data_IF_138417495276
#
_entry.id   IF_138417495276
#
_cell.length_a   1.000
_cell.length_b   1.000
_cell.length_c   1.000
_cell.angle_alpha   90.00
_cell.angle_beta   90.00
_cell.angle_gamma   90.00
#
_symmetry.space_group_name_H-M   'P 1'
#
loop_
_entity.id
_entity.type
_entity.pdbx_description
1 polymer ?
#
# COMPACT_ATOMS: atom_id res chain seq x y z
N UNK A 1 33.11 32.65 30.18
CA UNK A 1 32.76 31.63 31.11
C UNK A 1 31.81 32.17 31.74
N UNK A 2 30.45 32.13 31.80
CA UNK A 2 29.83 32.15 32.66
C UNK A 2 28.14 31.89 32.51
N UNK A 3 28.21 30.02 33.27
CA UNK A 3 26.64 29.66 33.11
C UNK A 3 25.51 30.12 33.73
N UNK A 4 24.77 29.81 33.31
CA UNK A 4 23.34 29.88 34.75
C UNK A 4 22.19 29.15 34.04
N UNK A 5 22.09 27.96 34.64
CA UNK A 5 21.18 26.39 34.88
C UNK A 5 20.17 27.38 35.58
N UNK A 6 19.01 27.14 34.96
CA UNK A 6 17.68 27.28 35.95
C UNK A 6 16.69 25.86 35.99
N UNK A 7 17.00 25.02 37.27
CA UNK A 7 16.30 24.55 37.77
C UNK A 7 15.40 25.11 38.31
N UNK A 8 13.95 24.30 38.20
CA UNK A 8 12.92 24.57 39.48
C UNK A 8 11.94 23.54 39.05
N UNK A 9 11.54 22.89 40.29
CA UNK A 9 10.28 21.73 40.47
C UNK A 9 9.33 22.16 40.35
N UNK A 10 7.86 21.30 40.68
CA UNK A 10 6.72 21.31 40.29
C UNK A 10 5.66 21.60 41.06
N UNK A 11 4.85 22.53 41.42
CA UNK A 11 3.65 22.89 42.51
C UNK A 11 2.42 21.94 41.78
N UNK A 12 1.63 21.28 41.93
CA UNK A 12 0.40 20.89 42.05
C UNK A 12 -0.29 21.88 43.09
N UNK A 13 -2.07 22.05 43.15
CA UNK A 13 -2.97 21.64 43.82
C UNK A 13 -3.88 21.14 43.28
N UNK A 14 -4.64 20.08 44.41
CA UNK A 14 -5.24 19.32 44.27
C UNK A 14 -7.14 20.19 45.04
N UNK A 15 -8.14 19.39 44.19
CA UNK A 15 -9.30 19.26 45.00
C UNK A 15 -10.51 21.19 44.41
N UNK A 16 -11.60 20.38 43.93
CA UNK A 16 -12.87 19.97 44.67
C UNK A 16 -13.91 19.26 43.61
N UNK A 17 -14.39 18.13 44.05
CA UNK A 17 -15.18 17.10 43.61
C UNK A 17 -16.58 18.03 43.55
N UNK A 18 -17.59 18.18 42.45
CA UNK A 18 -18.82 18.21 42.70
C UNK A 18 -19.53 17.14 41.84
N UNK A 19 -20.11 16.23 42.69
CA UNK A 19 -21.44 15.02 42.36
C UNK A 19 -22.47 15.94 41.53
N UNK A 20 -23.09 15.57 40.13
CA UNK A 20 -24.09 15.62 39.52
C UNK A 20 -24.70 14.48 38.98
N UNK A 21 -25.18 13.54 39.62
CA UNK A 21 -26.65 12.50 39.32
C UNK A 21 -26.64 12.77 37.87
N UNK A 22 -27.14 11.47 37.18
CA UNK A 22 -27.60 10.71 36.89
C UNK A 22 -28.72 11.44 35.94
N UNK A 23 -29.01 11.44 34.06
CA UNK A 23 -29.98 10.99 33.72
C UNK A 23 -29.31 10.37 32.60
N UNK A 24 -29.28 8.76 32.52
CA UNK A 24 -30.21 8.14 31.35
C UNK A 24 -30.69 8.15 30.74
N UNK A 25 -30.50 8.62 29.42
CA UNK A 25 -31.60 8.64 28.47
C UNK A 25 -31.44 7.37 27.30
N UNK A 26 -32.07 6.65 27.58
CA UNK A 26 -32.46 5.27 26.47
C UNK A 26 -33.30 5.75 25.53
N UNK A 27 -32.24 5.64 24.40
CA UNK A 27 -32.93 5.50 22.84
C UNK A 27 -33.00 4.36 22.54
N UNK A 28 -34.22 4.03 22.82
CA UNK A 28 -35.01 2.78 22.15
C UNK A 28 -35.01 2.85 20.65
N UNK A 29 -33.90 1.91 20.12
CA UNK A 29 -33.84 1.61 18.75
C UNK A 29 -35.26 0.88 18.87
N UNK A 30 -36.24 0.98 17.75
CA UNK A 30 -36.97 0.08 17.17
C UNK A 30 -36.54 -1.60 16.55
N UNK A 31 -36.64 -2.79 17.24
CA UNK A 31 -36.90 -3.67 16.43
C UNK A 31 -37.47 -3.69 15.36
N UNK A 32 -37.06 -4.09 14.12
CA UNK A 32 -37.91 -4.79 12.84
C UNK A 32 -37.36 -5.97 12.38
N UNK A 33 -38.74 -6.70 13.35
CA UNK A 33 -38.68 -8.19 13.05
C UNK A 33 -39.03 -8.75 11.79
N UNK A 34 -38.25 -9.20 11.12
CA UNK A 34 -38.38 -9.73 9.63
C UNK A 34 -38.96 -11.06 10.19
N UNK A 35 -40.32 -11.28 9.72
CA UNK A 35 -40.99 -12.56 9.71
C UNK A 35 -40.27 -13.82 8.47
N UNK A 36 -40.43 -14.93 9.21
CA UNK A 36 -40.19 -16.10 8.22
C UNK A 36 -41.04 -16.89 7.60
N UNK A 37 -40.93 -16.26 6.26
CA UNK A 37 -41.84 -16.68 5.59
C UNK A 37 -41.11 -18.49 4.85
N UNK A 38 -41.54 -19.43 4.98
CA UNK A 38 -40.94 -20.94 4.55
C UNK A 38 -41.77 -20.93 3.67
N UNK A 39 -41.48 -20.69 2.10
CA UNK A 39 -42.23 -21.22 1.18
C UNK A 39 -41.19 -22.45 0.32
N UNK A 40 -41.36 -24.26 0.93
CA UNK A 40 -40.99 -25.20 0.28
C UNK A 40 -41.46 -24.73 -1.38
N UNK A 41 -40.81 -25.28 -2.48
CA UNK A 41 -40.83 -26.21 -3.68
C UNK A 41 -40.22 -27.77 -3.47
N UNK A 42 -41.39 -28.25 -3.73
CA UNK A 42 -41.31 -29.69 -3.59
C UNK A 42 -41.09 -29.93 -5.15
N UNK A 43 -40.48 -30.81 -5.21
CA UNK A 43 -39.70 -31.46 -6.95
C UNK A 43 -39.97 -33.20 -6.85
N UNK A 44 -41.02 -33.70 -7.11
CA UNK A 44 -40.84 -35.36 -6.89
C UNK A 44 -41.51 -35.88 -8.39
N UNK A 45 -41.47 -36.84 -8.91
CA UNK A 45 -40.82 -37.24 -10.26
C UNK A 45 -41.84 -37.43 -11.29
N UNK A 46 -41.65 -37.47 -12.87
CA UNK A 46 -41.78 -38.50 -13.56
C UNK A 46 -41.00 -39.23 -14.11
N UNK A 47 -41.68 -40.53 -14.28
CA UNK A 47 -40.94 -41.94 -15.11
C UNK A 47 -41.36 -41.92 -15.84
N UNK A 48 -41.08 -42.51 -17.22
CA UNK A 48 -41.20 -43.57 -18.09
C UNK A 48 -40.48 -42.91 -19.61
N UNK A 49 -40.47 -44.10 -20.36
CA UNK A 49 -40.01 -45.35 -20.10
C UNK A 49 -39.26 -45.73 -21.67
N UNK A 50 -38.24 -46.52 -21.96
CA UNK A 50 -37.76 -47.73 -23.26
C UNK A 50 -37.04 -46.60 -24.21
N UNK A 51 -35.96 -47.91 -24.56
CA UNK A 51 -35.26 -47.44 -25.49
C UNK A 51 -33.73 -47.99 -25.76
N UNK A 52 -33.54 -49.06 -24.86
CA UNK A 52 -31.82 -49.59 -25.15
C UNK A 52 -32.04 -50.76 -26.29
N UNK A 53 -31.06 -51.36 -27.15
CA UNK A 53 -30.02 -51.17 -26.54
C UNK A 53 -28.29 -51.15 -27.16
N UNK A 54 -27.19 -51.42 -26.42
CA UNK A 54 -25.87 -52.05 -26.89
C UNK A 54 -24.49 -51.52 -27.64
N UNK A 55 -23.61 -51.63 -27.06
CA UNK A 55 -22.43 -50.90 -28.07
C UNK A 55 -21.59 -52.47 -28.22
N UNK A 56 -20.90 -52.04 -29.52
CA UNK A 56 -19.97 -53.34 -30.23
C UNK A 56 -18.49 -52.21 -30.63
N UNK A 57 -17.64 -53.20 -29.56
CA UNK A 57 -16.13 -52.96 -29.74
C UNK A 57 -15.58 -52.74 -31.17
N UNK A 58 -14.18 -51.96 -31.13
CA UNK A 58 -12.94 -53.14 -31.95
C UNK A 58 -12.12 -51.72 -31.89
N UNK A 59 -11.03 -52.15 -31.82
CA UNK A 59 -9.57 -51.77 -30.99
C UNK A 59 -8.74 -50.53 -32.69
N UNK A 60 -8.36 -49.88 -31.84
CA UNK A 60 -6.46 -49.64 -32.64
C UNK A 60 -5.39 -49.07 -31.70
N UNK A 61 -4.19 -49.95 -32.63
CA UNK A 61 -2.78 -50.55 -32.31
C UNK A 61 -1.95 -49.34 -31.91
N UNK A 62 -1.07 -49.47 -30.73
CA UNK A 62 0.41 -49.44 -30.90
C UNK A 62 0.77 -49.07 -32.01
N UNK A 63 1.67 -48.02 -32.54
CA UNK A 63 3.08 -48.40 -33.51
C UNK A 63 4.11 -47.88 -32.98
N UNK A 64 4.96 -48.60 -32.61
CA UNK A 64 6.70 -47.99 -32.36
C UNK A 64 6.92 -47.61 -33.50
N UNK A 65 8.24 -47.22 -33.30
CA UNK A 65 9.26 -47.14 -34.13
C UNK A 65 9.23 -46.58 -35.71
N UNK A 66 9.47 -45.46 -36.44
CA UNK A 66 10.29 -44.90 -37.20
C UNK A 66 11.68 -45.17 -37.15
N UNK A 67 12.11 -46.22 -37.91
CA UNK A 67 14.12 -46.43 -38.23
C UNK A 67 14.12 -45.90 -39.77
N UNK A 68 15.62 -45.61 -39.85
CA UNK A 68 16.31 -45.68 -40.96
C UNK A 68 15.64 -45.42 -42.85
N UNK A 69 16.49 -44.37 -43.00
CA UNK A 69 17.15 -44.09 -44.16
C UNK A 69 18.79 -43.52 -43.85
N UNK A 70 19.31 -44.32 -44.41
CA UNK A 70 20.77 -43.93 -44.77
C UNK A 70 20.90 -44.37 -46.07
N UNK A 71 21.79 -43.05 -46.88
CA UNK A 71 22.51 -43.73 -48.44
C UNK A 71 23.71 -42.83 -48.31
N UNK A 72 25.26 -43.14 -48.65
CA UNK A 72 26.49 -42.47 -49.06
C UNK A 72 26.88 -43.29 -49.96
N UNK A 73 28.27 -42.90 -50.92
CA UNK A 73 28.65 -41.41 -51.00
C UNK A 73 29.19 -41.58 -52.28
N UNK A 74 29.87 -40.89 -53.24
CA UNK A 74 31.49 -41.34 -53.03
C UNK A 74 32.53 -40.16 -52.89
N UNK A 75 33.54 -40.31 -52.30
CA UNK A 75 34.75 -39.99 -52.39
C UNK A 75 35.63 -38.91 -52.92
N UNK A 76 36.54 -38.34 -52.59
CA UNK A 76 37.39 -37.64 -53.28
C UNK A 76 38.27 -37.62 -51.95
N UNK A 77 39.73 -37.91 -51.91
CA UNK A 77 40.29 -37.31 -51.68
C UNK A 77 41.71 -36.07 -51.39
N UNK A 78 41.83 -35.65 -50.64
CA UNK A 78 43.12 -34.66 -50.28
C UNK A 78 43.57 -33.62 -48.84
N UNK A 79 44.85 -34.38 -48.55
CA UNK A 79 45.91 -34.36 -47.52
C UNK A 79 46.32 -32.75 -47.31
N UNK A 80 46.16 -32.07 -46.14
CA UNK A 80 46.63 -31.30 -45.85
C UNK A 80 46.75 -30.65 -44.90
N UNK A 81 48.04 -30.91 -44.00
CA UNK A 81 48.16 -30.22 -42.61
C UNK A 81 47.95 -28.82 -42.46
N UNK A 82 47.23 -28.21 -42.06
CA UNK A 82 47.37 -26.57 -41.62
C UNK A 82 47.21 -26.58 -40.01
N UNK A 83 48.71 -26.10 -39.60
CA UNK A 83 48.57 -25.99 -37.87
C UNK A 83 47.54 -24.78 -37.31
N UNK A 84 47.14 -25.25 -36.02
CA UNK A 84 46.59 -24.30 -35.41
C UNK A 84 47.36 -23.41 -34.72
N UNK A 85 46.64 -22.11 -34.99
CA UNK A 85 47.60 -20.78 -34.40
C UNK A 85 46.18 -20.54 -34.13
N UNK A 86 46.52 -19.84 -32.56
CA UNK A 86 45.74 -19.50 -31.59
C UNK A 86 45.79 -18.32 -31.49
N UNK A 87 44.97 -17.44 -31.97
CA UNK A 87 45.32 -15.93 -32.16
C UNK A 87 44.03 -15.22 -30.31
N UNK A 88 45.09 -14.98 -29.99
CA UNK A 88 44.48 -14.46 -28.46
C UNK A 88 43.85 -12.89 -28.93
N UNK A 89 42.72 -12.86 -29.15
CA UNK A 89 41.96 -11.44 -29.21
C UNK A 89 41.80 -10.98 -28.02
N UNK A 90 42.81 -10.48 -27.54
CA UNK A 90 42.41 -8.98 -26.43
C UNK A 90 41.42 -8.51 -25.95
N UNK A 91 40.34 -9.00 -25.39
CA UNK A 91 39.00 -8.54 -24.99
C UNK A 91 39.77 -6.46 -24.33
N UNK A 92 39.14 -5.80 -24.59
CA UNK A 92 39.07 -4.42 -24.24
C UNK A 92 38.99 -4.56 -23.08
N UNK A 93 39.73 -4.68 -21.77
CA UNK A 93 39.50 -4.32 -20.42
C UNK A 93 38.65 -3.46 -20.07
N UNK A 94 38.40 -1.98 -20.64
CA UNK A 94 37.99 -0.87 -20.73
C UNK A 94 35.93 -1.33 -20.64
N UNK A 95 35.61 -2.46 -21.46
CA UNK A 95 34.24 -2.27 -21.43
C UNK A 95 33.54 -3.28 -19.82
N UNK A 96 34.73 -3.82 -19.23
CA UNK A 96 34.15 -4.28 -18.17
C UNK A 96 34.05 -3.06 -16.94
N UNK A 97 35.03 -2.23 -17.14
CA UNK A 97 34.90 -1.06 -16.27
C UNK A 97 33.82 -0.49 -16.19
N UNK A 98 33.59 -0.26 -17.62
CA UNK A 98 32.05 0.86 -18.26
C UNK A 98 30.88 0.45 -17.64
N UNK A 99 30.56 -1.43 -17.61
CA UNK A 99 29.37 -1.95 -17.55
C UNK A 99 29.43 -1.84 -16.39
N UNK A 100 30.47 -1.85 -15.16
CA UNK A 100 30.32 -2.61 -13.54
C UNK A 100 30.12 -1.07 -12.85
N UNK A 101 30.61 -0.05 -13.62
CA UNK A 101 30.37 1.17 -12.77
C UNK A 101 29.06 2.00 -12.75
N UNK A 102 28.69 1.73 -14.30
CA UNK A 102 26.94 2.15 -14.60
C UNK A 102 25.94 1.19 -13.83
N UNK A 103 26.63 0.22 -13.72
CA UNK A 103 25.82 -0.73 -12.51
C UNK A 103 25.54 -0.19 -11.48
N UNK A 104 26.77 0.02 -10.91
CA UNK A 104 27.05 0.69 -9.47
C UNK A 104 26.21 2.02 -9.66
N UNK A 105 26.49 2.70 -10.16
CA UNK A 105 26.15 4.02 -10.28
C UNK A 105 24.53 4.17 -10.21
N UNK A 106 23.86 2.66 -10.68
CA UNK A 106 22.47 2.62 -10.95
C UNK A 106 21.87 2.10 -9.63
N UNK A 107 22.83 1.15 -9.12
CA UNK A 107 22.48 0.79 -7.28
C UNK A 107 22.47 1.67 -6.39
N UNK A 108 23.35 2.59 -6.64
CA UNK A 108 23.40 3.67 -6.12
C UNK A 108 22.19 4.82 -6.40
N UNK A 109 21.80 4.99 -7.09
CA UNK A 109 21.21 5.70 -7.63
C UNK A 109 19.00 5.01 -6.92
N UNK A 110 19.02 3.86 -6.83
CA UNK A 110 18.24 3.30 -5.86
C UNK A 110 18.32 3.45 -5.03
N UNK A 111 19.10 2.99 -4.45
CA UNK A 111 19.15 2.97 -2.61
C UNK A 111 19.36 4.80 -2.26
N UNK A 112 19.74 5.36 -3.06
CA UNK A 112 19.49 7.06 -2.55
C UNK A 112 17.65 7.34 -2.77
N UNK A 113 17.24 6.97 -3.89
CA UNK A 113 15.60 6.69 -4.00
C UNK A 113 14.96 6.01 -2.42
N UNK A 114 15.61 5.07 -2.39
CA UNK A 114 15.06 4.22 -1.38
C UNK A 114 15.08 5.52 0.32
N UNK A 115 16.17 5.90 0.48
CA UNK A 115 16.66 6.86 1.20
C UNK A 115 15.93 7.80 1.34
N UNK A 116 15.71 8.53 0.26
CA UNK A 116 14.74 9.57 0.30
C UNK A 116 13.19 9.33 0.34
N UNK A 117 12.82 8.40 0.20
CA UNK A 117 11.26 7.56 -0.29
C UNK A 117 11.24 7.05 1.96
N UNK A 118 12.05 6.85 2.25
CA UNK A 118 11.98 6.71 4.01
C UNK A 118 11.97 7.89 4.20
N UNK A 119 12.67 8.56 4.52
CA UNK A 119 13.51 9.87 5.18
C UNK A 119 11.85 11.07 5.04
N UNK A 120 11.19 10.86 3.93
CA UNK A 120 9.90 11.88 3.27
C UNK A 120 8.73 11.36 4.50
N UNK A 121 9.04 9.67 4.15
CA UNK A 121 8.22 9.14 5.08
C UNK A 121 8.06 9.50 6.72
N UNK A 122 8.82 9.37 7.01
CA UNK A 122 9.38 9.20 8.61
C UNK A 122 8.86 11.32 8.95
N UNK A 123 9.19 12.30 8.14
CA UNK A 123 8.96 13.24 8.35
C UNK A 123 7.57 13.45 8.07
N UNK A 124 6.77 13.11 6.98
CA UNK A 124 5.62 13.43 7.20
C UNK A 124 4.79 12.44 8.38
N UNK A 125 5.12 11.67 8.76
CA UNK A 125 4.06 10.96 9.51
C UNK A 125 4.23 12.03 11.02
N UNK A 126 5.76 12.06 11.09
CA UNK A 126 5.73 13.02 12.91
C UNK A 126 5.14 14.75 12.41
N UNK A 127 5.27 15.28 11.63
CA UNK A 127 4.59 16.45 11.32
C UNK A 127 3.12 16.10 11.04
N UNK A 128 2.51 15.27 10.37
CA UNK A 128 0.79 15.06 10.17
C UNK A 128 0.72 14.70 11.81
N UNK A 129 1.40 14.31 12.72
CA UNK A 129 0.62 13.59 13.81
C UNK A 129 0.53 14.71 14.72
N UNK A 130 1.67 15.77 14.48
CA UNK A 130 2.19 16.65 15.37
C UNK A 130 0.34 18.07 15.19
N UNK A 131 0.62 17.90 13.66
CA UNK A 131 -0.86 18.70 13.52
C UNK A 131 -1.96 17.94 13.92
N UNK A 132 -2.46 16.69 13.75
CA UNK A 132 -3.54 15.91 14.08
C UNK A 132 -3.59 15.93 15.63
N UNK A 133 -2.64 16.04 16.39
CA UNK A 133 -2.82 16.68 18.18
C UNK A 133 -3.53 18.27 18.67
N UNK A 134 -3.24 19.32 17.59
CA UNK A 134 -3.67 20.43 17.79
C UNK A 134 -4.60 20.50 16.96
N UNK A 135 -4.86 19.91 15.90
CA UNK A 135 -5.90 20.29 14.32
C UNK A 135 -6.55 18.94 14.31
N UNK A 136 -7.66 18.28 14.93
CA UNK A 136 -8.15 16.87 15.06
C UNK A 136 -9.32 17.30 13.87
N UNK A 137 -9.07 17.97 12.80
CA UNK A 137 -10.04 17.73 11.83
C UNK A 137 -9.29 16.82 10.68
N UNK A 138 -9.10 15.40 11.08
CA UNK A 138 -8.75 14.55 9.74
C UNK A 138 -9.12 14.82 8.30
N UNK A 139 -10.22 15.06 8.01
CA UNK A 139 -10.42 15.65 6.31
C UNK A 139 -9.92 16.49 6.10
N UNK A 140 -9.91 17.86 6.93
CA UNK A 140 -9.31 19.12 6.02
C UNK A 140 -7.36 18.90 5.84
N UNK A 141 -6.96 18.20 6.84
CA UNK A 141 -5.54 17.81 7.19
C UNK A 141 -4.86 16.58 5.69
N UNK A 142 -6.04 15.95 5.13
CA UNK A 142 -5.94 15.04 4.33
C UNK A 142 -6.42 16.15 2.96
N UNK A 143 -7.37 16.94 2.64
CA UNK A 143 -7.77 17.54 1.73
C UNK A 143 -6.39 18.42 1.52
N UNK A 144 -5.90 19.54 2.33
CA UNK A 144 -4.79 20.06 2.38
C UNK A 144 -3.39 19.42 1.80
N UNK A 145 -3.46 18.14 2.44
CA UNK A 145 -2.44 17.32 1.33
C UNK A 145 -2.30 17.15 0.14
N UNK A 146 -3.67 17.25 -0.51
CA UNK A 146 -3.94 16.84 -1.40
C UNK A 146 -4.22 18.07 -2.49
N UNK A 147 -4.64 19.34 -1.50
CA UNK A 147 -4.41 21.17 -2.41
C UNK A 147 -2.93 21.21 -2.41
N UNK A 148 -2.46 20.76 -1.40
CA UNK A 148 -0.45 21.23 -1.59
C UNK A 148 0.30 20.36 -3.49
N UNK A 149 -0.24 19.32 -2.76
CA UNK A 149 0.26 17.95 -3.75
C UNK A 149 -0.42 18.70 -5.28
N UNK A 150 -1.46 18.91 -5.36
CA UNK A 150 -1.96 19.81 -6.51
C UNK A 150 -1.14 20.71 -7.56
N UNK A 151 -1.01 21.75 -6.12
CA UNK A 151 0.07 23.12 -6.23
C UNK A 151 1.08 22.34 -7.01
N UNK A 152 2.02 21.47 -6.50
CA UNK A 152 3.11 21.01 -6.92
C UNK A 152 3.09 20.99 -7.92
N UNK A 153 1.92 19.59 -8.55
CA UNK A 153 1.62 19.11 -9.67
C UNK A 153 1.75 20.06 -11.07
N UNK A 154 0.90 20.95 -10.46
CA UNK A 154 0.55 22.68 -11.75
C UNK A 154 1.86 23.12 -12.00
N UNK A 155 2.96 23.30 -10.72
CA UNK A 155 3.93 23.90 -10.64
C UNK A 155 4.94 22.99 -12.04
N UNK A 156 4.88 21.56 -12.03
CA UNK A 156 6.21 20.77 -12.30
C UNK A 156 5.39 21.08 -14.22
N UNK A 157 3.94 21.12 -14.54
CA UNK A 157 3.85 21.03 -15.64
C UNK A 157 3.60 22.45 -16.35
N UNK A 158 3.65 23.36 -15.22
CA UNK A 158 3.63 24.76 -15.97
C UNK A 158 5.54 25.11 -16.09
N UNK A 159 6.11 24.38 -15.24
CA UNK A 159 7.47 24.73 -15.59
C UNK A 159 8.39 24.22 -16.83
N UNK A 160 6.87 22.73 -17.16
CA UNK A 160 7.33 22.13 -17.90
C UNK A 160 8.50 21.13 -17.58
N UNK A 161 8.68 21.03 -16.34
CA UNK A 161 9.83 19.75 -15.60
C UNK A 161 9.07 18.46 -16.04
N UNK A 162 7.48 17.72 -16.04
CA UNK A 162 7.25 17.34 -16.68
C UNK A 162 6.11 16.85 -17.63
N UNK A 163 6.22 16.58 -18.59
CA UNK A 163 5.40 16.56 -20.07
C UNK A 163 3.90 16.91 -19.82
N UNK A 164 3.64 17.73 -19.76
CA UNK A 164 2.01 17.77 -19.47
C UNK A 164 0.68 16.41 -19.94
N UNK A 165 0.05 15.79 -19.01
CA UNK A 165 -0.42 14.75 -19.62
C UNK A 165 -1.17 14.91 -20.66
N UNK A 166 -1.56 14.45 -22.08
CA UNK A 166 -2.84 14.09 -22.98
C UNK A 166 -3.38 13.06 -22.46
N UNK A 167 -4.56 13.45 -21.73
CA UNK A 167 -5.35 12.65 -20.96
C UNK A 167 -7.06 13.09 -21.75
N UNK A 168 -7.60 12.01 -22.94
CA UNK A 168 -8.74 11.88 -23.00
C UNK A 168 -10.04 12.02 -21.81
N UNK A 169 -11.09 12.58 -21.90
CA UNK A 169 -12.14 12.49 -20.97
C UNK A 169 -12.48 11.17 -20.42
N UNK A 170 -12.33 9.77 -21.35
CA UNK A 170 -12.57 8.36 -21.44
C UNK A 170 -11.78 8.10 -19.91
N UNK A 171 -10.32 8.42 -20.37
CA UNK A 171 -8.82 7.93 -19.34
C UNK A 171 -9.75 8.67 -18.17
N UNK A 172 -10.03 9.75 -18.18
CA UNK A 172 -10.32 10.11 -16.72
C UNK A 172 -11.47 9.61 -15.81
N UNK A 173 -12.72 9.02 -16.48
CA UNK A 173 -13.69 8.84 -16.05
C UNK A 173 -13.11 7.51 -15.31
N UNK A 174 -12.28 6.68 -16.04
CA UNK A 174 -11.47 5.23 -15.60
C UNK A 174 -10.50 5.61 -14.52
N UNK A 175 -10.10 6.89 -14.03
CA UNK A 175 -9.28 6.66 -13.14
C UNK A 175 -9.62 7.74 -11.42
N UNK A 176 -11.00 7.82 -11.86
CA UNK A 176 -12.56 8.50 -10.64
C UNK A 176 -12.24 6.99 -9.65
N UNK A 177 -12.89 6.03 -9.89
CA UNK A 177 -12.43 4.92 -8.52
C UNK A 177 -11.33 4.65 -8.48
N UNK A 178 -10.31 4.67 -9.10
CA UNK A 178 -8.47 4.89 -8.57
C UNK A 178 -8.82 6.03 -7.37
N UNK A 179 -8.72 7.09 -7.97
CA UNK A 179 -8.60 8.25 -7.13
C UNK A 179 -9.54 8.61 -5.61
N UNK A 180 -10.11 8.32 -6.33
CA UNK A 180 -11.85 7.80 -5.02
C UNK A 180 -11.38 6.55 -3.53
N UNK A 181 -10.79 5.04 -3.69
CA UNK A 181 -10.15 4.75 -2.80
C UNK A 181 -8.62 5.30 -2.76
N UNK A 182 -7.95 5.67 -3.11
CA UNK A 182 -6.70 6.32 -2.79
C UNK A 182 -6.92 7.53 -1.51
N UNK A 183 -8.06 8.53 -2.11
CA UNK A 183 -8.36 9.72 -1.51
C UNK A 183 -9.39 8.79 0.34
N UNK A 184 -9.62 7.88 0.36
CA UNK A 184 -10.82 6.98 0.99
C UNK A 184 -9.57 6.66 2.07
N UNK A 185 -8.09 5.53 1.39
CA UNK A 185 -7.22 5.35 2.25
C UNK A 185 -6.22 6.29 3.05
N UNK A 186 -5.94 7.28 2.30
CA UNK A 186 -5.66 8.74 2.96
C UNK A 186 -6.15 8.89 4.45
N UNK A 187 -7.43 9.65 3.95
CA UNK A 187 -8.28 9.69 5.15
C UNK A 187 -8.31 8.74 6.64
N UNK A 188 -8.88 7.42 5.89
CA UNK A 188 -8.80 6.65 7.07
C UNK A 188 -7.22 6.27 7.98
N UNK A 189 -6.30 6.55 6.91
CA UNK A 189 -4.66 7.05 8.00
C UNK A 189 -4.45 8.19 8.78
N UNK A 190 -5.06 9.35 7.95
CA UNK A 190 -4.99 10.34 8.95
C UNK A 190 -5.98 10.30 10.11
N UNK A 191 -7.46 9.78 10.20
CA UNK A 191 -8.50 9.65 11.19
C UNK A 191 -7.55 8.72 12.28
N UNK A 192 -7.18 7.46 11.73
CA UNK A 192 -6.38 6.58 12.97
C UNK A 192 -4.63 7.77 13.17
N UNK A 193 -4.10 8.00 12.61
CA UNK A 193 -2.75 8.80 13.59
C UNK A 193 -3.49 10.28 14.49
N UNK A 194 -4.88 10.48 13.90
CA UNK A 194 -5.30 11.42 14.95
C UNK A 194 -6.16 10.87 16.01
N UNK A 195 -6.08 9.42 16.31
CA UNK A 195 -6.81 8.31 17.49
C UNK A 195 -6.05 8.05 17.92
N UNK A 196 -4.38 7.32 17.58
CA UNK A 196 -3.81 6.22 18.23
C UNK A 196 -2.56 7.24 17.75
N UNK A 197 -1.28 6.27 18.48
CA UNK A 197 0.47 6.67 18.11
C UNK A 197 0.53 5.98 16.58
N UNK A 198 1.20 6.67 16.39
CA UNK A 198 2.12 6.61 14.88
C UNK A 198 2.54 4.65 14.80
N UNK A 199 2.91 4.75 16.03
CA UNK A 199 3.85 3.30 16.05
C UNK A 199 2.58 2.64 15.50
N UNK A 200 1.29 2.71 16.43
CA UNK A 200 0.22 1.57 16.06
C UNK A 200 -0.37 1.44 15.10
N UNK A 201 -0.57 2.81 13.87
CA UNK A 201 -1.23 2.83 12.99
C UNK A 201 -0.64 1.80 12.18
N UNK A 202 0.78 1.94 12.11
CA UNK A 202 1.62 1.43 11.10
C UNK A 202 1.52 0.33 11.39
N UNK A 203 1.58 -0.35 12.34
CA UNK A 203 1.42 -1.77 12.89
C UNK A 203 -0.21 -2.81 12.77
N UNK A 204 -0.94 -1.57 12.75
CA UNK A 204 -1.87 -2.41 12.17
C UNK A 204 -2.04 -2.26 10.81
N UNK A 205 -1.69 -1.35 10.11
CA UNK A 205 -1.74 -1.45 8.79
C UNK A 205 -0.30 -2.60 8.19
N UNK A 206 0.27 -2.98 8.84
CA UNK A 206 0.91 -4.41 7.95
C UNK A 206 -0.39 -5.55 8.15
N UNK A 207 -1.31 -5.43 8.06
CA UNK A 207 -2.54 -6.46 8.03
C UNK A 207 -3.06 -6.29 6.70
N UNK A 208 -1.86 -5.18 5.87
CA UNK A 208 -1.97 -5.29 4.03
C UNK A 208 -2.07 -6.20 3.50
N UNK A 209 -1.33 -7.37 3.73
CA UNK A 209 -1.26 -8.57 3.28
C UNK A 209 -2.77 -9.47 2.86
N UNK A 210 -3.37 -9.09 3.94
CA UNK A 210 -4.35 -9.97 4.70
C UNK A 210 -5.49 -9.68 3.98
N UNK A 211 -5.56 -8.36 3.45
CA UNK A 211 -6.76 -7.65 2.38
C UNK A 211 -6.30 -7.97 1.16
N UNK A 212 -5.08 -7.58 1.20
CA UNK A 212 -5.07 -8.34 -0.35
C UNK A 212 -5.44 -9.97 -0.81
N UNK A 213 -5.27 -10.96 -0.30
CA UNK A 213 -5.57 -12.11 -0.33
C UNK A 213 -7.05 -12.09 -0.19
N UNK A 214 -7.98 -11.34 0.58
CA UNK A 214 -8.97 -11.78 0.67
C UNK A 214 -9.74 -10.93 -0.60
N UNK A 215 -9.52 -10.00 -0.95
CA UNK A 215 -9.54 -8.98 -2.27
C UNK A 215 -9.46 -9.84 -3.50
N UNK A 216 -8.00 -10.79 -3.38
CA UNK A 216 -7.86 -11.82 -4.82
C UNK A 216 -8.81 -12.84 -4.67
N UNK A 217 -9.42 -13.52 -3.83
CA UNK A 217 -10.29 -14.27 -3.28
C UNK A 217 -11.46 -14.01 -3.96
N UNK A 218 -12.06 -12.63 -4.03
CA UNK A 218 -13.46 -12.48 -3.54
C UNK A 218 -13.66 -12.13 -5.15
N UNK A 219 -12.91 -11.01 -5.38
CA UNK A 219 -13.07 -10.25 -6.85
C UNK A 219 -12.34 -10.93 -7.94
N UNK A 220 -10.86 -11.83 -7.99
CA UNK A 220 -10.69 -12.71 -9.41
C UNK A 220 -10.99 -14.28 -8.71
N UNK A 221 -10.96 -14.42 -7.39
CA UNK A 221 -11.33 -16.20 -7.81
C UNK A 221 -10.30 -16.65 -7.16
N UNK A 222 -9.37 -15.93 -6.65
CA UNK A 222 -7.74 -16.64 -6.68
C UNK A 222 -7.22 -17.11 -5.45
N UNK A 223 -7.66 -18.33 -5.65
CA UNK A 223 -7.33 -19.07 -4.12
C UNK A 223 -5.84 -19.13 -3.54
N UNK A 224 -5.97 -18.21 -2.76
CA UNK A 224 -4.42 -18.57 -1.81
C UNK A 224 -3.96 -20.39 -1.78
N UNK A 225 -2.72 -20.37 -1.61
CA UNK A 225 -1.71 -21.48 -1.31
C UNK A 225 -1.91 -21.65 0.27
N UNK A 226 -1.70 -22.91 0.40
CA UNK A 226 -1.58 -23.01 1.95
C UNK A 226 -0.13 -21.96 2.83
N UNK A 227 0.36 -22.43 1.91
CA UNK A 227 2.03 -20.53 2.31
C UNK A 227 1.07 -19.51 2.80
N UNK A 228 0.47 -19.23 1.59
CA UNK A 228 0.35 -18.16 1.74
C UNK A 228 -0.74 -17.40 3.30
N UNK A 229 -1.37 -18.15 2.95
CA UNK A 229 -2.51 -18.44 4.19
C UNK A 229 -1.58 -18.18 5.60
N UNK A 230 -0.97 -19.53 5.83
CA UNK A 230 0.04 -19.96 6.73
C UNK A 230 0.75 -18.61 7.57
N UNK A 231 1.70 -17.73 6.37
CA UNK A 231 2.04 -16.61 5.92
C UNK A 231 1.23 -15.47 6.60
N UNK A 232 -0.20 -15.96 6.66
CA UNK A 232 -1.37 -14.39 7.30
C UNK A 232 -1.15 -14.70 8.58
N UNK A 233 -1.05 -15.99 9.11
CA UNK A 233 -1.37 -16.05 10.85
C UNK A 233 -0.32 -15.30 11.99
N UNK A 234 0.75 -15.20 11.45
CA UNK A 234 2.36 -14.45 12.25
C UNK A 234 1.58 -12.50 11.82
N UNK A 235 0.95 -12.25 11.03
CA UNK A 235 0.48 -11.11 10.67
C UNK A 235 -0.48 -10.28 11.11
N UNK A 236 -1.60 -11.34 11.22
CA UNK A 236 -2.75 -11.32 12.04
C UNK A 236 -2.51 -11.65 13.70
N UNK A 237 -1.85 -12.51 14.06
CA UNK A 237 -1.62 -12.74 15.37
C UNK A 237 -0.95 -11.93 16.01
N UNK A 238 0.31 -10.92 15.14
CA UNK A 238 1.28 -10.07 15.52
C UNK A 238 0.67 -8.70 16.24
N UNK A 239 -0.63 -8.63 15.02
CA UNK A 239 -1.28 -7.20 15.25
C UNK A 239 -2.72 -7.51 16.32
N UNK A 240 -3.39 -8.20 16.32
CA UNK A 240 -3.87 -8.90 17.52
C UNK A 240 -2.66 -8.46 19.03
N UNK A 241 -1.78 -9.41 19.20
CA UNK A 241 -0.97 -8.92 20.42
C UNK A 241 -0.68 -7.79 20.72
N UNK A 242 0.13 -6.99 19.76
CA UNK A 242 0.10 -5.23 19.73
C UNK A 242 -0.88 -4.72 19.89
N UNK A 243 -2.27 -4.94 19.50
CA UNK A 243 -3.45 -3.99 19.80
C UNK A 243 -3.98 -4.12 21.08
N UNK A 244 -3.92 -6.03 21.95
CA UNK A 244 -4.34 -5.88 22.99
C UNK A 244 -3.16 -5.34 24.21
N UNK A 245 -2.09 -4.59 24.07
CA UNK A 245 -1.09 -4.16 24.72
C UNK A 245 -0.71 -2.97 24.67
N UNK A 246 -1.45 -2.28 23.58
CA UNK A 246 -1.34 -0.77 23.66
C UNK A 246 -2.25 0.27 24.42
N UNK A 247 -0.95 1.31 24.89
CA UNK A 247 -1.24 2.26 25.54
C UNK A 247 -2.39 3.31 24.83
N UNK A 248 -1.96 3.70 23.83
CA UNK A 248 -3.18 4.38 22.98
C UNK A 248 -4.58 3.80 22.29
N UNK A 249 -4.82 2.57 22.71
CA UNK A 249 -5.80 1.73 21.78
C UNK A 249 -7.30 2.76 21.61
N UNK A 250 -7.52 2.73 20.64
CA UNK A 250 -8.99 3.40 20.35
C UNK A 250 -9.42 2.80 19.22
N UNK A 251 -10.80 2.30 19.60
CA UNK A 251 -11.56 1.44 18.71
C UNK A 251 -11.79 2.23 17.28
N UNK A 252 -12.05 3.64 17.12
CA UNK A 252 -12.35 4.21 15.69
C UNK A 252 -10.81 4.55 15.23
N UNK A 253 -9.69 4.85 15.51
CA UNK A 253 -8.08 4.85 15.55
C UNK A 253 -7.96 3.13 14.55
N UNK A 254 -8.76 2.14 15.23
CA UNK A 254 -8.16 0.82 15.13
C UNK A 254 -9.24 0.76 13.63
N UNK A 255 -10.32 0.51 13.80
CA UNK A 255 -11.28 0.65 12.04
C UNK A 255 -10.76 1.72 11.41
N UNK A 256 -10.63 2.53 11.29
CA UNK A 256 -9.65 3.63 10.56
C UNK A 256 -8.20 3.02 9.92
N UNK A 257 -7.80 2.63 10.56
CA UNK A 257 -6.56 2.21 10.04
C UNK A 257 -7.39 0.40 9.49
N UNK A 258 -7.75 -0.31 9.67
CA UNK A 258 -7.88 -1.04 8.84
C UNK A 258 -8.92 -1.02 7.38
N UNK A 259 -10.09 -0.08 7.62
CA UNK A 259 -10.41 0.65 6.44
C UNK A 259 -9.26 0.96 5.76
N UNK A 260 -7.91 1.82 5.97
CA UNK A 260 -6.95 2.11 5.61
C UNK A 260 -6.72 1.10 4.03
N UNK A 261 -6.52 -0.27 4.93
CA UNK A 261 -5.91 -1.39 4.51
C UNK A 261 -6.49 -1.87 3.69
N UNK A 262 -7.60 -2.33 3.41
CA UNK A 262 -9.08 -2.62 2.62
C UNK A 262 -9.00 -1.68 1.23
N UNK A 263 -9.21 -0.21 1.34
CA UNK A 263 -9.45 0.63 0.79
C UNK A 263 -8.07 1.26 -0.49
N UNK A 264 -6.85 1.07 0.03
CA UNK A 264 -5.15 0.92 -0.09
C UNK A 264 -5.60 -0.38 -1.43
N UNK A 265 -5.64 -1.74 -0.52
CA UNK A 265 -5.65 -2.86 -1.50
C UNK A 265 -6.35 -3.02 -2.50
N UNK A 266 -8.07 -2.49 -2.23
CA UNK A 266 -8.81 -1.92 -3.65
C UNK A 266 -8.66 -1.47 -4.69
N UNK A 267 -7.27 -0.27 -4.44
CA UNK A 267 -6.86 0.23 -4.83
C UNK A 267 -5.67 -0.37 -6.11
N UNK A 268 -5.00 -1.44 -5.41
CA UNK A 268 -3.92 -2.46 -5.99
C UNK A 268 -5.16 -2.95 -7.79
N UNK A 269 -6.01 -3.40 -6.56
CA UNK A 269 -6.83 -4.62 -7.22
C UNK A 269 -7.70 -4.06 -8.73
N UNK A 270 -7.75 -2.47 -8.38
CA UNK A 270 -8.76 -1.86 -9.58
C UNK A 270 -7.36 -1.57 -10.06
N UNK A 271 -6.74 -0.66 -10.40
CA UNK A 271 -5.54 -0.84 -10.73
C UNK A 271 -5.01 -2.01 -11.93
N UNK A 272 -5.24 -2.87 -11.15
CA UNK A 272 -4.82 -3.85 -12.23
C UNK A 272 -5.68 -4.19 -13.53
N UNK A 273 -7.08 -4.33 -13.16
CA UNK A 273 -8.37 -4.10 -13.41
C UNK A 273 -8.48 -2.70 -14.76
N UNK A 274 -8.10 -1.55 -14.52
CA UNK A 274 -7.98 -0.53 -15.48
C UNK A 274 -6.72 -0.85 -16.42
N UNK A 275 -5.86 -0.87 -15.81
CA UNK A 275 -4.56 -0.93 -16.43
C UNK A 275 -4.45 -2.25 -17.45
N UNK A 276 -5.12 -3.73 -17.33
CA UNK A 276 -5.46 -4.39 -18.43
C UNK A 276 -6.53 -3.80 -19.68
N UNK A 277 -7.05 -2.83 -19.13
CA UNK A 277 -8.48 -2.64 -20.04
C UNK A 277 -8.10 -1.71 -21.17
N UNK A 278 -7.21 -0.89 -21.22
CA UNK A 278 -6.27 0.39 -21.86
C UNK A 278 -4.99 0.21 -22.48
N UNK A 279 -5.10 -0.17 -23.82
CA UNK A 279 -3.80 -0.28 -24.11
C UNK A 279 -2.45 0.75 -24.39
N UNK A 280 -3.03 2.07 -24.18
CA UNK A 280 -2.57 3.32 -23.54
C UNK A 280 -1.65 3.04 -22.31
N UNK A 281 -0.89 2.51 -22.01
CA UNK A 281 0.12 2.61 -20.50
C UNK A 281 0.49 3.97 -20.12
N UNK A 282 -0.81 4.47 -19.45
CA UNK A 282 0.05 6.14 -19.04
C UNK A 282 1.22 5.82 -17.70
N UNK A 283 2.14 6.21 -18.02
CA UNK A 283 3.21 6.38 -16.95
C UNK A 283 3.24 6.94 -15.23
N UNK A 284 3.39 5.44 -14.53
CA UNK A 284 3.01 6.03 -13.15
C UNK A 284 2.82 7.33 -12.42
N UNK A 285 3.78 8.17 -12.90
CA UNK A 285 3.96 9.73 -12.20
C UNK A 285 2.70 10.26 -12.73
N UNK A 286 2.66 10.29 -14.16
CA UNK A 286 1.39 11.46 -14.42
C UNK A 286 0.10 10.37 -13.92
N UNK A 287 -0.05 9.37 -13.68
CA UNK A 287 -1.28 8.63 -13.37
C UNK A 287 -1.47 9.27 -11.93
N UNK A 288 -0.38 8.99 -11.07
CA UNK A 288 0.12 9.43 -9.76
C UNK A 288 -0.81 11.30 -9.40
N UNK A 289 0.27 12.22 -10.49
CA UNK A 289 -0.40 13.77 -10.65
C UNK A 289 -1.95 13.72 -10.85
N UNK A 290 -2.55 13.05 -11.95
CA UNK A 290 -3.90 12.79 -12.20
C UNK A 290 -4.55 12.68 -10.68
N UNK A 291 -4.47 11.12 -10.64
CA UNK A 291 -5.11 10.59 -9.03
C UNK A 291 -4.91 11.96 -7.62
N UNK A 292 -3.94 12.55 -7.61
CA UNK A 292 -3.70 13.71 -6.84
C UNK A 292 -4.75 14.75 -6.82
N UNK A 293 -5.33 15.29 -8.22
CA UNK A 293 -5.52 16.36 -8.45
C UNK A 293 -7.21 15.73 -8.52
N UNK A 294 -7.43 15.25 -8.67
CA UNK A 294 -8.81 14.38 -8.77
C UNK A 294 -9.01 14.18 -7.11
N UNK A 295 -8.11 13.60 -6.75
CA UNK A 295 -8.57 13.49 -4.91
C UNK A 295 -8.52 14.69 -4.30
N UNK A 296 -7.99 15.91 -4.51
CA UNK A 296 -8.13 17.19 -4.21
C UNK A 296 -9.81 17.85 -4.38
N UNK A 297 -10.21 17.54 -5.99
CA UNK A 297 -11.43 18.00 -5.92
C UNK A 297 -12.23 17.29 -5.18
N UNK A 298 -12.69 16.06 -5.27
CA UNK A 298 -13.65 15.37 -4.52
C UNK A 298 -13.09 15.41 -2.81
N UNK A 299 -11.99 15.44 -2.12
CA UNK A 299 -11.76 15.90 -1.01
C UNK A 299 -12.30 17.21 -0.59
N UNK A 300 -12.35 18.26 -1.19
CA UNK A 300 -13.11 19.53 -1.00
C UNK A 300 -14.01 19.69 -0.35
N UNK A 301 -15.07 19.55 -1.40
CA UNK A 301 -16.46 19.46 -0.73
C UNK A 301 -17.22 18.56 0.61
N UNK A 302 -16.60 17.55 0.79
CA UNK A 302 -16.46 16.80 2.07
C UNK A 302 -15.91 17.26 2.68
N UNK A 303 -15.01 18.21 2.97
CA UNK A 303 -13.96 18.71 4.32
C UNK A 303 -15.25 20.22 4.50
N UNK A 304 -15.80 20.67 3.49
CA UNK A 304 -17.12 21.73 3.70
C UNK A 304 -17.81 21.14 4.12
N UNK A 305 -18.53 19.87 3.95
CA UNK A 305 -19.44 19.24 4.39
C UNK A 305 -19.56 18.88 5.78
N UNK A 306 -18.26 17.87 6.19
CA UNK A 306 -18.31 16.84 7.50
C UNK A 306 -17.12 17.98 8.75
N UNK A 307 -16.82 18.60 8.41
CA UNK A 307 -15.58 19.77 9.01
C UNK A 307 -15.80 21.52 9.13
N UNK A 308 -16.72 21.74 8.31
CA UNK A 308 -16.96 23.45 7.51
C UNK A 308 -15.31 24.07 7.83
N UNK A 309 -15.29 25.37 7.61
CA UNK A 309 -14.79 26.42 7.76
C UNK A 309 -14.05 26.47 8.64
N UNK A 310 -12.89 25.35 9.62
CA UNK A 310 -12.52 25.41 10.72
C UNK A 310 -10.73 25.86 10.31
N UNK A 311 -10.52 26.21 8.91
CA UNK A 311 -9.05 26.18 8.88
C UNK A 311 -9.04 27.47 8.42
N UNK A 312 -9.73 28.54 8.97
CA UNK A 312 -9.57 30.14 8.70
C UNK A 312 -8.34 30.27 9.51
N UNK A 313 -7.28 31.06 9.34
CA UNK A 313 -6.86 31.67 10.86
C UNK A 313 -7.24 32.42 11.91
N UNK A 314 -8.62 33.05 11.59
CA UNK A 314 -9.27 33.68 12.87
C UNK A 314 -10.18 32.30 13.68
N UNK A 315 -10.70 31.19 12.98
CA UNK A 315 -11.20 30.19 13.88
C UNK A 315 -9.57 29.55 14.18
N UNK A 316 -8.75 29.37 14.46
CA UNK A 316 -7.55 29.10 15.07
C UNK A 316 -7.30 29.92 15.52
N UNK A 317 -7.27 30.77 15.79
CA UNK A 317 -6.58 31.95 16.66
C UNK A 317 -7.74 31.86 18.53
N UNK A 318 -9.51 31.94 17.68
CA UNK A 318 -10.36 31.95 18.51
C UNK A 318 -10.06 30.56 19.81
N UNK A 319 -9.61 29.59 19.09
CA UNK A 319 -9.50 28.06 19.35
C UNK A 319 -7.77 28.13 20.42
N UNK A 320 -7.15 29.29 20.60
CA UNK A 320 -5.83 29.11 20.60
C UNK A 320 -4.87 28.54 20.45
N UNK A 321 -4.44 28.44 19.33
CA UNK A 321 -3.97 27.41 18.09
C UNK A 321 -2.84 28.76 17.83
N UNK A 322 -1.28 28.15 17.85
CA UNK A 322 -0.43 28.72 16.93
C UNK A 322 -0.83 28.95 15.46
N UNK A 323 -1.61 29.42 15.02
CA UNK A 323 -1.72 29.43 13.17
C UNK A 323 -0.11 29.19 12.94
N UNK A 324 1.14 29.87 12.52
CA UNK A 324 2.32 30.15 12.25
C UNK A 324 2.38 28.42 12.22
N UNK A 325 2.99 27.87 13.49
CA UNK A 325 2.98 26.78 13.94
C UNK A 325 2.37 25.50 13.18
N UNK A 326 0.83 25.48 13.43
CA UNK A 326 0.15 24.62 12.42
C UNK A 326 0.14 24.77 11.19
N UNK A 327 0.29 26.08 10.43
CA UNK A 327 0.62 26.32 9.22
C UNK A 327 1.84 25.57 8.53
N UNK A 328 2.80 25.97 9.27
CA UNK A 328 4.31 25.50 8.81
C UNK A 328 4.62 23.75 8.56
N UNK A 329 3.46 23.30 9.79
CA UNK A 329 4.15 21.51 10.00
C UNK A 329 2.78 21.15 9.38
N UNK A 330 2.02 21.66 8.58
CA UNK A 330 0.88 21.32 7.78
C UNK A 330 1.54 21.19 6.35
N UNK A 331 2.11 22.14 5.68
CA UNK A 331 2.69 22.41 4.84
C UNK A 331 4.20 21.58 4.69
N UNK A 332 4.51 21.70 5.74
CA UNK A 332 5.67 20.50 5.32
C UNK A 332 5.42 19.04 5.85
N UNK A 333 4.01 18.83 5.92
CA UNK A 333 3.73 17.36 6.22
C UNK A 333 3.29 16.93 5.03
N UNK A 334 2.39 18.05 4.08
CA UNK A 334 1.95 17.98 3.04
C UNK A 334 2.91 17.90 1.49
N UNK A 335 4.06 18.37 1.85
CA UNK A 335 5.38 18.63 0.72
C UNK A 335 5.82 17.24 0.84
N UNK A 336 6.20 16.74 2.44
CA UNK A 336 6.40 15.66 2.70
C UNK A 336 5.79 14.17 2.08
N UNK A 337 4.40 14.40 2.39
CA UNK A 337 3.46 13.79 1.64
C UNK A 337 3.72 13.45 0.17
N UNK A 338 3.63 14.02 -0.62
CA UNK A 338 3.63 13.92 -1.79
C UNK A 338 4.94 13.63 -2.49
N UNK A 339 6.33 13.98 -1.55
CA UNK A 339 7.33 13.66 -2.10
C UNK A 339 7.44 12.27 -2.18
N UNK A 340 7.20 11.87 -1.15
CA UNK A 340 7.37 9.93 -0.70
C UNK A 340 6.43 9.38 -1.22
N UNK A 341 5.15 10.04 -1.58
CA UNK A 341 4.37 9.23 -2.74
C UNK A 341 5.33 9.09 -4.40
N UNK A 342 5.42 10.41 -4.56
CA UNK A 342 6.63 10.60 -5.91
C UNK A 342 7.19 9.65 -5.99
N UNK A 343 8.31 9.54 -4.97
CA UNK A 343 9.52 8.92 -4.88
C UNK A 343 9.21 7.54 -4.79
N UNK A 344 7.99 6.86 -4.58
CA UNK A 344 7.58 5.62 -4.14
C UNK A 344 7.14 5.04 -5.61
N UNK A 345 6.49 6.03 -6.32
CA UNK A 345 6.21 5.31 -7.89
C UNK A 345 7.04 5.98 -8.78
N UNK A 346 8.52 6.33 -8.59
CA UNK A 346 9.82 6.21 -9.34
C UNK A 346 10.13 4.89 -9.07
N UNK A 347 10.46 4.82 -8.05
CA UNK A 347 10.78 3.48 -7.55
C UNK A 347 10.33 2.02 -8.25
N UNK A 348 9.04 2.40 -8.32
CA UNK A 348 8.10 1.16 -8.64
C UNK A 348 8.25 0.86 -9.89
N UNK A 349 8.69 1.75 -10.80
CA UNK A 349 8.71 1.80 -12.54
C UNK A 349 10.32 1.46 -12.63
N UNK A 350 11.85 1.43 -11.27
CA UNK A 350 12.95 0.80 -11.61
C UNK A 350 13.09 -0.53 -11.03
N UNK A 351 12.14 -1.21 -10.68
CA UNK A 351 12.01 -2.34 -9.51
C UNK A 351 11.12 -3.17 -9.82
N UNK A 352 11.18 -4.50 -9.41
CA UNK A 352 10.40 -5.67 -9.77
C UNK A 352 9.10 -4.79 -8.39
N UNK A 353 7.60 -5.31 -8.51
CA UNK A 353 7.03 -5.01 -7.89
C UNK A 353 6.95 -5.77 -6.44
N UNK A 354 8.01 -6.99 -6.29
CA UNK A 354 8.19 -7.60 -5.20
C UNK A 354 8.97 -6.64 -4.27
N UNK A 355 9.86 -6.59 -5.02
CA UNK A 355 11.08 -5.35 -4.31
C UNK A 355 10.21 -4.30 -3.52
N UNK A 356 9.76 -3.41 -4.39
CA UNK A 356 9.06 -2.69 -3.90
C UNK A 356 8.01 -2.78 -2.97
N UNK A 357 7.32 -3.75 -3.05
CA UNK A 357 6.80 -4.76 -1.47
C UNK A 357 7.62 -4.77 -0.23
N UNK A 358 8.53 -5.41 -0.42
CA UNK A 358 9.81 -5.41 0.82
C UNK A 358 10.42 -3.91 1.33
N UNK A 359 10.29 -3.23 0.18
CA UNK A 359 10.85 -1.74 0.28
C UNK A 359 9.68 -1.23 1.23
N UNK A 360 8.85 -1.65 1.16
CA UNK A 360 7.11 -0.72 1.94
C UNK A 360 7.11 -1.85 3.45
N UNK A 361 7.53 -2.61 3.47
CA UNK A 361 8.09 -3.48 5.17
C UNK A 361 8.99 -2.60 5.60
N UNK A 362 10.15 -2.30 5.26
CA UNK A 362 10.37 -1.62 5.55
C UNK A 362 10.63 -0.12 6.26
N UNK A 363 10.07 0.43 5.09
CA UNK A 363 9.50 1.78 5.62
C UNK A 363 8.73 1.74 6.35
N UNK A 364 7.90 0.70 7.14
CA UNK A 364 6.54 0.36 7.81
C UNK A 364 7.41 0.49 9.13
N UNK A 365 8.90 -0.54 9.19
CA UNK A 365 9.63 -0.29 10.17
C UNK A 365 10.27 0.94 10.75
N UNK A 366 10.86 1.59 10.13
CA UNK A 366 11.82 2.73 10.31
C UNK A 366 10.47 3.64 10.81
N UNK A 367 9.59 4.06 9.91
CA UNK A 367 8.63 4.94 10.52
C UNK A 367 8.05 4.36 11.80
N UNK A 368 7.83 3.33 12.34
CA UNK A 368 7.61 2.98 13.72
C UNK A 368 8.77 3.10 14.35
N UNK A 369 9.98 2.63 14.09
CA UNK A 369 11.17 3.19 15.03
C UNK A 369 10.72 4.76 15.32
N UNK A 370 11.66 5.11 14.27
CA UNK A 370 11.45 6.90 14.25
C UNK A 370 10.23 7.81 14.90
N UNK A 371 9.16 6.87 14.84
CA UNK A 371 8.07 7.35 15.68
C UNK A 371 7.79 7.24 17.16
N UNK A 372 8.47 6.19 17.69
CA UNK A 372 8.53 5.79 18.73
C UNK A 372 9.74 6.71 19.73
N UNK A 373 10.56 6.64 18.71
CA UNK A 373 11.95 7.74 19.47
C UNK A 373 11.47 9.05 18.98
N UNK A 374 10.98 9.33 18.59
CA UNK A 374 10.66 11.13 18.39
C UNK A 374 9.23 11.84 19.32
N UNK A 375 8.44 10.77 19.41
CA UNK A 375 7.40 10.87 20.69
C UNK A 375 7.34 10.46 21.59
N UNK A 376 8.72 9.89 21.73
CA UNK A 376 8.84 9.47 23.19
C UNK A 376 7.72 8.38 23.86
N UNK A 377 7.19 7.21 22.71
CA UNK A 377 5.71 6.74 23.49
C UNK A 377 6.27 5.19 23.53
N UNK A 378 5.49 5.45 25.18
CA UNK A 378 5.85 4.20 25.67
C UNK A 378 5.47 2.60 25.03
N UNK A 379 5.98 1.75 24.85
CA UNK A 379 6.19 0.79 24.24
C UNK A 379 6.20 -0.51 25.38
N UNK A 380 5.30 -1.26 25.62
CA UNK A 380 5.55 -2.70 26.22
C UNK A 380 6.93 -3.24 25.65
N UNK A 381 7.42 -4.96 26.03
CA UNK A 381 7.75 -5.58 25.49
C UNK A 381 6.84 -6.36 24.91
N UNK A 382 5.85 -6.65 25.14
CA UNK A 382 4.66 -7.66 24.64
C UNK A 382 3.83 -6.87 23.29
N UNK A 383 4.17 -5.82 23.42
CA UNK A 383 3.52 -4.86 22.00
C UNK A 383 4.55 -4.76 21.40
N UNK A 384 6.23 -4.53 21.58
CA UNK A 384 6.95 -4.55 21.00
C UNK A 384 7.17 -6.44 20.27
N UNK A 385 7.07 -6.92 20.72
CA UNK A 385 6.89 -8.85 20.42
C UNK A 385 6.11 -8.77 19.11
N UNK A 386 4.61 -7.80 19.68
CA UNK A 386 4.01 -8.22 18.53
C UNK A 386 3.82 -8.07 17.17
N UNK A 387 4.67 -6.74 17.09
CA UNK A 387 4.64 -5.49 16.60
C UNK A 387 6.18 -6.43 15.39
N UNK A 388 6.61 -6.73 15.93
CA UNK A 388 7.82 -7.92 15.34
C UNK A 388 7.37 -8.97 15.00
N UNK A 389 6.23 -9.64 15.31
CA UNK A 389 5.73 -10.83 14.76
C UNK A 389 5.44 -10.39 13.60
N UNK A 390 4.65 -9.79 13.28
CA UNK A 390 3.57 -8.71 12.56
C UNK A 390 4.52 -8.67 11.04
N UNK A 391 5.42 -7.73 11.16
CA UNK A 391 6.37 -7.20 10.68
C UNK A 391 7.26 -8.87 10.15
N UNK A 392 7.80 -10.04 10.85
CA UNK A 392 8.32 -10.97 9.94
C UNK A 392 7.09 -11.76 9.44
N UNK A 393 6.11 -11.72 9.65
CA UNK A 393 4.87 -12.21 8.75
C UNK A 393 4.86 -11.82 7.72
N UNK A 394 4.68 -10.39 7.61
CA UNK A 394 4.82 -8.83 6.29
C UNK A 394 5.77 -9.62 5.53
N UNK A 395 6.95 -9.70 5.73
CA UNK A 395 8.58 -10.58 5.05
C UNK A 395 8.20 -11.23 4.73
N UNK A 396 7.84 -12.87 5.43
CA UNK A 396 7.53 -13.95 4.95
C UNK A 396 6.16 -13.79 4.00
N UNK A 397 5.33 -13.56 3.99
CA UNK A 397 3.93 -13.15 3.37
C UNK A 397 4.71 -13.19 1.27
N UNK A 398 5.77 -11.87 1.77
CA UNK A 398 6.37 -10.83 0.39
C UNK A 398 7.51 -11.93 -0.24
N UNK A 399 8.22 -12.94 0.14
CA UNK A 399 8.67 -14.23 0.26
C UNK A 399 8.34 -15.50 -0.31
N UNK A 400 7.03 -15.70 0.40
CA UNK A 400 6.36 -16.79 -0.18
C UNK A 400 5.53 -16.72 -1.62
N UNK A 401 5.00 -15.52 -1.83
CA UNK A 401 4.44 -14.63 -2.96
C UNK A 401 5.30 -14.86 -4.22
N UNK A 402 6.87 -14.43 -3.98
CA UNK A 402 7.86 -14.74 -4.53
C UNK A 402 8.21 -16.10 -5.07
N UNK A 403 8.46 -17.05 -4.81
CA UNK A 403 8.72 -17.96 -5.15
C UNK A 403 7.12 -19.33 -5.71
N UNK A 404 6.46 -19.16 -4.92
CA UNK A 404 4.99 -19.53 -6.33
C UNK A 404 4.59 -18.33 -7.21
N UNK A 405 5.49 -17.74 -8.40
CA UNK A 405 4.92 -17.02 -8.93
C UNK A 405 3.44 -17.42 -9.71
N UNK A 406 2.29 -16.64 -10.11
CA UNK A 406 0.95 -17.19 -10.26
C UNK A 406 1.25 -18.19 -11.96
N UNK A 407 0.92 -19.32 -11.94
CA UNK A 407 1.10 -19.90 -13.01
C UNK A 407 -0.07 -19.22 -14.71
N UNK A 408 0.98 -18.57 -15.52
CA UNK A 408 0.62 -18.09 -16.51
C UNK A 408 -1.08 -19.07 -16.84
N UNK A 409 -2.22 -18.22 -16.96
CA UNK A 409 -3.39 -18.46 -17.69
C UNK A 409 -3.16 -18.43 -19.37
N UNK A 410 -3.00 -19.10 -20.02
CA UNK A 410 -2.91 -19.71 -21.33
C UNK A 410 -4.16 -19.10 -22.03
#
# INVERSE_FOLDING_TARGET
MQSSAFALSPTTPFLNTRKLTNRSSYLRFYSISLSSSKKSFDLNPIRDDSGLPAPRSLPFRSLSRFNSWISSPPLASDRGKKSFQAEATSIPESAGESAKSSSLNRTLELGVLFGFWFLFNIYFNIYNKQVLKVFPNPVTVSTFQFFMGTVLVILMWGFNLYKRPKVSGSQLVAIIPLALVHSLGNLFTNMSLGKVAVSFTHTIKAMEPFFSVLLSLLFLGEMPSIWIVASLLPIVGGVALASITEASFNWAGFWSAMASNLTNQSRNVLSKKVMVKKEESMDNITLFSIITVMSFIMCFPLTLFMEGVKFTPAYMQTVGLNVKEVCVRSVLAALCYHAYQQVSYMILQRVSPVTHSVGNCVKRVVVIVASVLFFRTPVSPINSLGTGVALAGVFLYSRVKRIKPKPKTA
#
